data_IF_614011421238
#
_entry.id   IF_614011421238
#
_cell.length_a   1.000
_cell.length_b   1.000
_cell.length_c   1.000
_cell.angle_alpha   90.00
_cell.angle_beta   90.00
_cell.angle_gamma   90.00
#
_symmetry.space_group_name_H-M   'P 1'
#
loop_
_entity.id
_entity.type
_entity.pdbx_description
1 polymer ?
#
# COMPACT_ATOMS: atom_id res chain seq x y z
N UNK A 1 -41.96 -20.48 -65.42
CA UNK A 1 -40.58 -21.91 -64.77
C UNK A 1 -40.63 -21.28 -63.63
N UNK A 2 -40.14 -21.27 -62.10
CA UNK A 2 -40.01 -20.98 -60.87
C UNK A 2 -38.40 -21.15 -60.82
N UNK A 3 -37.72 -19.93 -59.73
CA UNK A 3 -36.45 -20.61 -59.05
C UNK A 3 -36.70 -19.60 -57.67
N UNK A 4 -37.42 -20.35 -56.67
CA UNK A 4 -37.35 -20.09 -55.42
C UNK A 4 -35.60 -20.31 -55.26
N UNK A 5 -34.63 -18.61 -54.39
CA UNK A 5 -33.76 -18.62 -53.83
C UNK A 5 -33.76 -18.92 -52.07
N UNK A 6 -33.22 -20.01 -51.60
CA UNK A 6 -33.47 -20.16 -50.25
C UNK A 6 -32.87 -19.22 -49.22
N UNK A 7 -33.66 -18.74 -48.01
CA UNK A 7 -33.31 -17.74 -46.84
C UNK A 7 -32.01 -18.77 -46.46
N UNK A 8 -30.90 -18.22 -46.20
CA UNK A 8 -29.36 -18.55 -45.54
C UNK A 8 -29.05 -17.41 -44.79
N UNK A 9 -30.03 -17.50 -43.57
CA UNK A 9 -29.57 -16.84 -42.57
C UNK A 9 -28.18 -17.19 -41.73
N UNK A 10 -27.68 -16.45 -42.26
CA UNK A 10 -26.00 -16.93 -41.17
C UNK A 10 -26.46 -15.94 -39.67
N UNK A 11 -26.65 -16.94 -38.93
CA UNK A 11 -26.61 -16.42 -37.30
C UNK A 11 -25.12 -16.21 -37.45
N UNK A 12 -24.77 -14.59 -37.05
CA UNK A 12 -23.77 -14.30 -36.41
C UNK A 12 -23.87 -14.81 -35.47
N UNK A 13 -22.41 -15.70 -35.08
CA UNK A 13 -22.22 -15.65 -33.43
C UNK A 13 -21.31 -14.75 -32.67
N UNK A 14 -21.82 -13.50 -32.52
CA UNK A 14 -21.33 -12.61 -31.70
C UNK A 14 -20.74 -13.24 -30.52
N UNK A 15 -19.42 -13.95 -30.69
CA UNK A 15 -18.86 -14.22 -29.44
C UNK A 15 -18.49 -12.51 -28.78
N UNK A 16 -19.33 -12.08 -28.09
CA UNK A 16 -18.54 -11.27 -26.67
C UNK A 16 -17.09 -11.60 -26.00
N UNK A 17 -15.97 -10.87 -27.17
CA UNK A 17 -14.98 -10.58 -26.17
C UNK A 17 -14.97 -9.85 -25.05
N UNK A 18 -15.62 -10.04 -23.82
CA UNK A 18 -15.68 -9.78 -22.49
C UNK A 18 -14.29 -9.19 -22.89
N UNK A 19 -13.71 -8.28 -23.37
CA UNK A 19 -12.33 -7.72 -22.81
C UNK A 19 -12.19 -6.87 -22.08
N UNK A 20 -11.27 -7.65 -20.69
CA UNK A 20 -11.25 -7.72 -19.42
C UNK A 20 -10.86 -6.03 -19.05
N UNK A 21 -12.44 -5.15 -18.63
CA UNK A 21 -12.15 -3.83 -18.14
C UNK A 21 -10.63 -3.38 -17.69
N UNK A 22 -10.36 -2.38 -18.40
CA UNK A 22 -8.98 -1.67 -17.62
C UNK A 22 -9.03 -1.83 -16.38
N UNK A 23 -7.95 -2.97 -15.36
CA UNK A 23 -7.85 -2.76 -14.03
C UNK A 23 -7.01 -1.24 -13.76
N UNK A 24 -7.57 -0.38 -13.02
CA UNK A 24 -7.31 0.67 -12.22
C UNK A 24 -5.93 -0.06 -11.42
N UNK A 25 -4.93 0.86 -11.95
CA UNK A 25 -3.49 0.32 -10.96
C UNK A 25 -3.89 0.58 -9.73
N UNK A 26 -3.07 -0.36 -8.81
CA UNK A 26 -3.53 -0.46 -7.55
C UNK A 26 -3.27 1.08 -7.11
N UNK A 27 -3.49 0.93 -5.40
CA UNK A 27 -3.72 2.99 -5.32
C UNK A 27 -3.33 2.52 -3.93
N UNK A 28 -2.74 3.23 -2.97
CA UNK A 28 -2.26 3.87 -2.20
C UNK A 28 -0.81 3.94 -1.19
N UNK A 29 -0.09 3.74 -0.62
CA UNK A 29 0.99 4.00 0.48
C UNK A 29 1.22 2.62 1.07
N UNK A 30 2.40 2.36 0.75
CA UNK A 30 3.49 1.30 1.68
C UNK A 30 3.64 2.00 2.42
N UNK A 31 3.67 1.92 3.98
CA UNK A 31 4.86 1.98 5.06
C UNK A 31 5.91 0.93 5.20
N UNK A 32 7.03 1.42 5.27
CA UNK A 32 8.47 0.15 4.75
C UNK A 32 9.38 0.81 6.91
N UNK A 33 9.36 -0.12 7.37
CA UNK A 33 9.96 0.17 8.89
C UNK A 33 11.54 0.11 8.26
N UNK A 34 12.72 1.34 7.99
CA UNK A 34 13.75 0.83 7.45
C UNK A 34 14.85 0.96 8.59
N UNK A 35 14.95 -0.24 9.60
CA UNK A 35 15.40 -0.44 10.22
C UNK A 35 17.11 0.33 9.76
N UNK A 36 17.82 0.25 9.02
CA UNK A 36 19.25 0.54 9.32
C UNK A 36 19.30 1.92 9.14
N UNK A 37 18.18 2.50 8.49
CA UNK A 37 17.95 4.04 8.27
C UNK A 37 17.07 4.89 9.44
N UNK A 38 17.11 3.84 10.46
CA UNK A 38 15.86 4.72 11.33
C UNK A 38 14.88 5.24 11.34
N UNK A 39 13.97 5.00 10.03
CA UNK A 39 13.07 5.74 9.37
C UNK A 39 12.47 4.70 9.47
N UNK A 40 10.33 5.46 8.80
CA UNK A 40 9.67 4.79 7.86
C UNK A 40 9.42 5.18 6.55
N UNK A 41 9.61 4.74 5.27
CA UNK A 41 9.56 5.40 3.98
C UNK A 41 8.19 5.00 3.39
N UNK A 42 7.42 5.78 3.11
CA UNK A 42 6.14 6.05 2.62
C UNK A 42 6.71 5.70 0.80
N UNK A 43 6.15 4.47 0.46
CA UNK A 43 6.22 4.08 -0.94
C UNK A 43 4.76 3.79 -1.60
N UNK A 44 4.50 5.06 -2.91
CA UNK A 44 3.66 4.79 -3.78
C UNK A 44 3.58 3.16 -4.44
N UNK A 45 2.08 2.54 -3.98
CA UNK A 45 2.10 1.09 -4.39
C UNK A 45 2.05 1.17 -6.25
N UNK A 46 1.36 2.06 -7.12
CA UNK A 46 1.54 2.13 -8.46
C UNK A 46 2.90 1.84 -8.81
N UNK A 47 3.93 2.80 -8.29
CA UNK A 47 5.14 3.27 -9.34
C UNK A 47 6.20 2.38 -8.38
N UNK A 48 6.07 2.18 -6.76
CA UNK A 48 6.86 1.89 -6.12
C UNK A 48 8.24 2.57 -5.73
N UNK A 49 7.76 3.85 -6.22
CA UNK A 49 8.87 4.96 -6.06
C UNK A 49 8.65 5.63 -4.32
N UNK A 50 9.57 6.03 -3.85
CA UNK A 50 9.58 6.34 -2.29
C UNK A 50 9.13 7.88 -2.55
N UNK A 51 7.95 8.59 -1.62
CA UNK A 51 7.09 9.77 -1.39
C UNK A 51 7.68 10.46 -0.95
N UNK A 52 8.08 10.08 0.57
CA UNK A 52 8.47 10.47 1.78
C UNK A 52 9.39 9.38 2.98
N UNK A 53 9.65 10.11 3.56
CA UNK A 53 10.05 9.50 4.57
C UNK A 53 10.09 10.50 6.13
N UNK A 54 9.67 8.90 7.35
CA UNK A 54 9.85 9.55 8.67
C UNK A 54 10.95 9.36 9.20
N UNK A 55 11.16 10.40 10.11
CA UNK A 55 12.21 9.92 11.04
C UNK A 55 12.16 9.27 12.47
N UNK A 56 12.16 8.37 13.12
CA UNK A 56 12.11 7.09 14.00
C UNK A 56 12.69 7.43 14.72
N UNK A 57 12.76 6.64 16.17
CA UNK A 57 13.95 6.41 16.72
C UNK A 57 14.47 4.86 16.52
N UNK A 58 15.40 4.96 17.30
CA UNK A 58 16.66 3.51 16.45
C UNK A 58 16.02 2.16 16.47
N UNK A 59 16.11 1.65 15.13
CA UNK A 59 15.69 0.49 14.39
C UNK A 59 14.02 0.30 14.97
N UNK A 60 13.80 0.75 13.98
CA UNK A 60 12.06 0.30 13.96
C UNK A 60 11.97 -0.76 13.42
N UNK A 61 10.90 -1.77 13.92
CA UNK A 61 10.56 -2.88 13.60
C UNK A 61 9.30 -3.36 12.97
N UNK A 62 8.22 -2.99 14.22
CA UNK A 62 7.14 -3.30 13.56
C UNK A 62 5.74 -1.81 13.34
N UNK A 63 5.15 -2.37 12.14
CA UNK A 63 4.10 -0.86 12.01
C UNK A 63 2.49 -1.41 11.87
N UNK A 64 1.88 -1.13 12.81
CA UNK A 64 0.64 -1.01 12.91
C UNK A 64 -0.12 0.51 12.19
N UNK A 65 -1.25 -0.13 11.43
CA UNK A 65 -2.13 1.43 10.81
C UNK A 65 -3.54 0.52 11.14
N UNK A 66 -4.30 2.29 10.98
CA UNK A 66 -5.47 2.45 11.51
C UNK A 66 -6.07 1.81 10.24
N UNK A 67 -7.60 1.47 10.20
CA UNK A 67 -8.10 1.28 8.95
C UNK A 67 -8.84 2.06 8.10
N UNK A 68 -8.53 3.06 8.61
CA UNK A 68 -8.91 4.68 7.99
C UNK A 68 -7.63 5.32 6.87
N UNK A 69 -6.58 4.30 7.92
CA UNK A 69 -4.83 4.86 7.12
C UNK A 69 -4.22 6.03 7.80
N UNK A 70 -4.97 6.88 8.28
CA UNK A 70 -4.60 8.32 9.02
C UNK A 70 -3.68 8.22 9.91
N UNK A 71 -3.44 7.05 10.76
CA UNK A 71 -2.53 6.50 11.82
C UNK A 71 -1.20 5.60 11.78
N UNK A 72 -0.29 5.61 12.40
CA UNK A 72 0.70 4.38 12.50
C UNK A 72 1.15 4.55 13.45
N UNK A 73 1.59 3.27 14.27
CA UNK A 73 2.22 2.95 15.23
C UNK A 73 3.24 2.32 14.80
N UNK A 74 4.82 2.72 15.52
CA UNK A 74 5.71 1.98 15.04
C UNK A 74 6.51 1.67 16.09
N UNK A 75 7.40 0.23 16.73
CA UNK A 75 7.67 -0.17 17.25
C UNK A 75 9.25 -0.30 17.50
N UNK A 76 10.25 0.49 18.18
CA UNK A 76 11.47 0.66 17.91
C UNK A 76 12.07 -0.02 19.31
N UNK A 77 13.13 -1.38 18.63
CA UNK A 77 13.48 -2.07 19.30
C UNK A 77 14.87 -1.93 19.46
N UNK A 78 15.70 -1.02 19.22
CA UNK A 78 17.44 -0.37 19.32
C UNK A 78 18.11 -1.80 18.93
N UNK A 79 19.14 -1.66 18.91
CA UNK A 79 20.31 -2.13 18.92
C UNK A 79 21.66 -1.92 19.27
N UNK A 80 22.94 -2.25 18.78
CA UNK A 80 24.24 -2.37 19.91
C UNK A 80 24.31 -0.62 19.65
N UNK A 81 23.88 0.82 19.32
CA UNK A 81 23.41 1.72 19.65
C UNK A 81 22.87 2.28 20.70
N UNK A 82 22.10 1.72 20.65
CA UNK A 82 20.97 1.82 22.14
C UNK A 82 19.92 1.57 22.18
N UNK A 83 19.24 1.28 23.74
CA UNK A 83 17.80 0.59 23.53
C UNK A 83 16.55 1.13 22.87
N UNK A 84 16.02 -0.03 22.52
CA UNK A 84 14.66 0.62 21.75
C UNK A 84 13.49 -0.24 22.74
N UNK A 85 12.88 1.05 23.48
CA UNK A 85 11.92 0.46 24.42
C UNK A 85 10.58 2.00 24.27
N UNK A 86 10.41 2.09 22.66
CA UNK A 86 9.49 3.12 22.69
C UNK A 86 8.65 2.73 20.97
N UNK A 87 7.21 3.24 21.27
CA UNK A 87 6.28 3.31 20.49
C UNK A 87 6.38 4.59 19.78
N UNK A 88 6.32 4.88 18.57
CA UNK A 88 5.86 6.54 18.30
C UNK A 88 4.56 6.35 17.36
N UNK A 89 3.74 7.17 17.30
CA UNK A 89 2.46 7.33 16.46
C UNK A 89 2.58 8.02 16.07
N UNK A 90 2.02 8.24 14.57
CA UNK A 90 2.31 8.87 13.54
C UNK A 90 0.70 9.51 12.44
N UNK A 91 0.73 10.65 12.09
CA UNK A 91 0.06 11.10 10.89
C UNK A 91 0.45 10.61 9.58
N UNK A 92 0.01 9.86 9.38
CA UNK A 92 0.17 9.15 8.17
C UNK A 92 0.74 9.96 6.42
N UNK A 93 -0.25 10.65 6.76
CA UNK A 93 -0.47 11.98 5.69
C UNK A 93 0.56 12.98 5.74
N UNK A 94 0.60 13.75 7.26
CA UNK A 94 1.89 14.46 7.29
C UNK A 94 3.05 13.96 7.17
N UNK A 95 2.88 13.03 7.81
CA UNK A 95 4.29 12.42 8.44
C UNK A 95 4.68 13.16 9.83
N UNK A 96 3.80 13.31 10.47
CA UNK A 96 3.95 14.06 11.88
C UNK A 96 3.91 13.25 13.03
N UNK A 97 5.08 12.97 13.99
CA UNK A 97 4.91 12.44 15.44
C UNK A 97 3.86 13.11 16.28
N UNK A 98 3.03 12.12 16.54
CA UNK A 98 1.62 12.79 17.30
C UNK A 98 2.06 12.15 18.57
N UNK A 99 2.56 11.81 19.16
CA UNK A 99 3.12 10.96 20.02
C UNK A 99 3.93 9.76 20.30
N UNK A 100 4.31 9.44 21.66
CA UNK A 100 5.42 8.46 21.86
C UNK A 100 4.85 8.12 23.14
N UNK A 101 5.43 6.83 23.80
CA UNK A 101 5.57 6.22 24.73
C UNK A 101 6.35 4.66 24.93
N UNK A 102 7.14 4.71 26.11
CA UNK A 102 7.75 3.95 26.35
C UNK A 102 7.13 2.85 27.08
N UNK A 103 7.60 1.58 26.48
CA UNK A 103 6.83 0.21 26.59
C UNK A 103 7.54 -0.27 27.89
N UNK A 104 7.20 -0.46 28.98
CA UNK A 104 8.06 -0.86 30.25
C UNK A 104 7.13 -2.46 30.39
N UNK A 105 8.12 -3.42 30.74
CA UNK A 105 7.71 -4.36 31.61
C UNK A 105 7.64 -4.69 32.98
#
# INVERSE_FOLDING_TARGET
>A
MPQLRVASSLLLCSVLWAGAAPQEPPSGTVLVANMDDDSVWLVDVATGERRGRIATHIAPHEIAVTSDGTRAAVTNYGDERGPGNQVQLFDVRTGEVTGEFAVEG
#
